data_IF_220939959672
#
_entry.id   IF_220939959672
#
_cell.length_a   1.000
_cell.length_b   1.000
_cell.length_c   1.000
_cell.angle_alpha   90.00
_cell.angle_beta   90.00
_cell.angle_gamma   90.00
#
_symmetry.space_group_name_H-M   'P 1'
#
loop_
_entity.id
_entity.type
_entity.pdbx_description
1 polymer ?
#
# COMPACT_ATOMS: atom_id res chain seq x y z
N UNK A 1 1.59 26.93 4.21
CA UNK A 1 0.83 25.71 3.62
C UNK A 1 1.92 25.01 2.82
N UNK A 2 1.33 23.53 3.03
CA UNK A 2 2.43 22.32 2.46
C UNK A 2 1.63 21.83 1.11
N UNK A 3 2.06 22.05 0.35
CA UNK A 3 1.30 22.00 -1.12
C UNK A 3 0.92 20.03 -1.41
N UNK A 4 0.36 19.86 -2.54
CA UNK A 4 -0.21 18.27 -2.65
C UNK A 4 1.21 18.17 -3.43
N UNK A 5 1.66 17.16 -3.42
CA UNK A 5 2.69 16.18 -3.95
C UNK A 5 2.86 15.36 -4.61
N UNK A 6 1.46 14.56 -4.18
CA UNK A 6 0.71 13.32 -5.05
C UNK A 6 -0.73 12.63 -4.67
N UNK A 7 -1.62 12.62 -4.91
CA UNK A 7 -2.94 12.27 -4.98
C UNK A 7 -2.73 10.61 -5.27
N UNK A 8 -3.66 9.85 -4.83
CA UNK A 8 -4.16 8.80 -4.62
C UNK A 8 -5.54 8.53 -4.65
N UNK A 9 -6.15 7.74 -5.44
CA UNK A 9 -7.80 7.55 -5.46
C UNK A 9 -8.06 6.24 -5.71
N UNK A 10 -8.75 5.63 -4.67
CA UNK A 10 -9.55 4.47 -4.58
C UNK A 10 -11.18 3.84 -4.95
N UNK A 11 -11.96 3.55 -5.04
CA UNK A 11 -13.04 3.57 -5.80
C UNK A 11 -13.94 4.72 -5.34
N UNK A 12 -14.09 5.44 -3.48
CA UNK A 12 -14.47 6.13 -3.46
C UNK A 12 -13.88 7.08 -1.87
N UNK A 13 -12.65 6.75 -1.84
CA UNK A 13 -11.77 7.99 -1.27
C UNK A 13 -10.99 8.25 -1.67
N UNK A 14 -10.03 9.57 -1.27
CA UNK A 14 -8.54 9.89 -1.62
C UNK A 14 -7.64 10.37 -0.80
N UNK A 15 -6.57 9.52 -1.07
CA UNK A 15 -5.17 10.09 0.00
C UNK A 15 -4.60 11.04 -0.88
N UNK A 16 -3.89 12.32 -0.17
CA UNK A 16 -3.09 13.22 -0.77
C UNK A 16 -2.52 13.22 0.52
N UNK A 17 -0.96 12.88 -0.20
CA UNK A 17 0.59 13.37 0.40
C UNK A 17 0.93 14.77 -0.24
N UNK A 18 1.41 15.76 1.12
CA UNK A 18 1.89 16.80 0.97
C UNK A 18 3.20 17.34 0.97
N UNK A 19 3.78 18.03 0.47
CA UNK A 19 5.48 18.30 0.37
C UNK A 19 5.87 18.15 1.96
N UNK A 20 5.80 18.37 2.79
CA UNK A 20 6.17 18.44 4.09
C UNK A 20 6.32 16.93 4.49
N UNK A 21 5.55 15.85 3.61
CA UNK A 21 5.86 14.37 4.27
C UNK A 21 4.38 14.27 4.71
N UNK A 22 3.83 15.31 5.34
CA UNK A 22 2.19 14.72 5.60
C UNK A 22 1.03 14.04 5.03
N UNK A 23 0.37 13.61 5.05
CA UNK A 23 -0.59 13.57 4.57
C UNK A 23 -2.17 13.55 5.13
N UNK A 24 -3.13 14.37 4.44
CA UNK A 24 -4.76 13.76 4.48
C UNK A 24 -5.64 12.69 3.80
N UNK A 25 -6.87 12.57 4.21
CA UNK A 25 -7.64 12.09 3.70
C UNK A 25 -9.00 12.09 3.66
N UNK A 26 -9.92 12.01 2.26
CA UNK A 26 -11.19 12.29 2.39
C UNK A 26 -12.02 11.47 1.62
N UNK A 27 -13.55 11.66 1.59
CA UNK A 27 -13.89 10.58 0.86
C UNK A 27 -14.70 9.15 1.97
N UNK A 28 -15.50 8.38 0.84
CA UNK A 28 -15.58 7.17 2.21
C UNK A 28 -14.79 6.69 2.95
N UNK A 29 -15.24 6.58 4.60
CA UNK A 29 -14.01 5.77 4.93
C UNK A 29 -15.32 4.57 6.01
N UNK A 30 -16.24 4.34 5.35
CA UNK A 30 -16.81 3.13 6.29
C UNK A 30 -16.12 2.09 6.29
N UNK A 31 -15.65 1.26 6.12
CA UNK A 31 -14.26 0.42 6.32
C UNK A 31 -12.78 0.55 6.54
N UNK A 32 -13.10 1.86 7.14
CA UNK A 32 -11.86 2.55 7.87
C UNK A 32 -10.34 2.55 6.94
N UNK A 33 -10.68 3.00 5.44
CA UNK A 33 -10.15 3.19 4.28
C UNK A 33 -9.00 4.42 4.45
N UNK A 34 -9.56 5.33 5.56
CA UNK A 34 -8.66 6.85 6.01
C UNK A 34 -7.89 7.27 7.00
N UNK A 35 -7.76 5.84 7.87
CA UNK A 35 -7.22 5.80 8.95
C UNK A 35 -7.28 6.44 9.64
N UNK A 36 -8.46 7.49 9.80
CA UNK A 36 -8.45 8.49 11.08
C UNK A 36 -9.31 7.82 12.20
N UNK A 37 -9.73 6.83 12.41
CA UNK A 37 -10.21 6.53 13.51
C UNK A 37 -9.48 5.50 14.39
N UNK A 38 -9.64 5.54 15.53
CA UNK A 38 -8.38 4.70 16.08
C UNK A 38 -8.79 3.64 16.97
N UNK A 39 -8.15 2.04 16.80
CA UNK A 39 -8.82 1.31 17.28
C UNK A 39 -8.85 0.63 18.36
N UNK A 40 -8.04 1.43 19.48
CA UNK A 40 -8.06 1.90 21.21
C UNK A 40 -9.43 2.62 21.78
N UNK A 41 -9.80 3.70 20.61
CA UNK A 41 -11.42 4.55 20.75
C UNK A 41 -12.24 3.51 20.09
N UNK A 42 -13.23 2.61 20.65
CA UNK A 42 -13.94 1.57 20.05
C UNK A 42 -15.57 2.27 20.16
N UNK A 43 -15.48 3.79 20.62
CA UNK A 43 -16.46 4.66 20.61
C UNK A 43 -16.27 4.74 19.04
N UNK A 44 -15.32 6.12 18.66
CA UNK A 44 -14.98 6.03 17.66
C UNK A 44 -15.00 5.69 16.10
N UNK A 45 -14.69 3.96 16.36
CA UNK A 45 -14.62 3.71 15.60
C UNK A 45 -16.36 2.93 15.32
N UNK A 46 -16.81 3.18 15.93
CA UNK A 46 -18.84 2.84 15.77
C UNK A 46 -19.48 4.24 15.48
N UNK A 47 -18.90 5.26 15.88
CA UNK A 47 -20.11 6.68 15.83
C UNK A 47 -18.51 7.90 14.71
N UNK A 48 -17.87 7.24 13.91
CA UNK A 48 -16.64 7.91 13.30
C UNK A 48 -17.89 8.11 12.19
N UNK A 49 -17.14 9.71 11.36
CA UNK A 49 -17.91 9.93 10.06
C UNK A 49 -18.00 8.73 8.78
N UNK A 50 -18.90 8.00 8.65
CA UNK A 50 -18.99 7.44 7.45
C UNK A 50 -18.70 7.83 5.95
N UNK A 51 -18.29 9.29 5.33
CA UNK A 51 -18.14 9.90 4.52
C UNK A 51 -17.24 11.10 5.46
N UNK A 52 -16.24 11.25 4.84
CA UNK A 52 -15.47 12.78 5.06
C UNK A 52 -15.64 13.34 3.89
N UNK A 53 -15.89 15.06 4.00
CA UNK A 53 -15.73 15.55 2.74
C UNK A 53 -15.28 16.25 2.75
N UNK A 54 -14.42 16.66 3.85
CA UNK A 54 -13.04 17.82 3.63
C UNK A 54 -11.81 16.75 4.07
N UNK A 55 -10.58 17.05 3.48
CA UNK A 55 -9.40 16.54 4.06
C UNK A 55 -9.29 16.80 4.81
N UNK A 56 -8.91 15.49 5.92
CA UNK A 56 -8.34 15.52 7.17
C UNK A 56 -7.45 14.75 7.41
N UNK A 57 -6.23 15.43 8.01
CA UNK A 57 -4.90 15.16 8.54
C UNK A 57 -4.83 13.77 8.93
N UNK A 58 -4.33 13.02 8.72
CA UNK A 58 -4.05 11.53 8.99
C UNK A 58 -2.82 11.74 10.48
N UNK A 59 -3.73 11.90 11.47
CA UNK A 59 -2.80 11.86 12.27
C UNK A 59 -1.67 10.77 12.81
N UNK A 60 -2.00 9.65 12.37
CA UNK A 60 -0.86 8.56 12.51
C UNK A 60 0.22 8.94 11.96
N UNK A 61 0.24 9.87 11.30
CA UNK A 61 1.53 9.87 10.43
C UNK A 61 2.05 11.83 10.47
N UNK A 62 1.57 12.41 11.47
CA UNK A 62 2.36 13.49 11.95
C UNK A 62 3.52 13.00 12.32
N UNK A 63 4.32 14.34 11.53
CA UNK A 63 6.19 14.27 11.38
C UNK A 63 6.78 13.25 10.77
N UNK A 64 6.05 12.00 10.31
CA UNK A 64 6.61 10.82 9.36
C UNK A 64 6.78 11.83 7.82
N UNK A 65 7.84 11.01 7.13
CA UNK A 65 7.44 11.14 6.18
C UNK A 65 7.14 10.56 5.22
N UNK A 66 5.60 10.83 4.89
CA UNK A 66 5.23 9.69 3.67
C UNK A 66 5.52 10.01 2.27
N UNK A 67 6.33 9.00 1.47
CA UNK A 67 6.97 9.45 0.07
C UNK A 67 5.34 9.35 -0.99
N UNK A 68 4.40 7.77 -0.97
CA UNK A 68 4.05 7.55 -1.74
C UNK A 68 2.61 7.07 -1.45
N UNK A 69 1.53 7.63 -1.82
CA UNK A 69 0.13 6.49 -1.27
C UNK A 69 -0.80 5.79 -2.69
N UNK A 70 -0.75 4.95 -2.38
CA UNK A 70 -1.86 4.10 -3.28
C UNK A 70 -3.02 3.78 -2.57
N UNK A 71 -4.34 3.82 -3.11
CA UNK A 71 -5.78 3.37 -2.78
C UNK A 71 -6.38 2.58 -3.95
N UNK A 72 -7.21 1.83 -3.43
CA UNK A 72 -7.57 0.73 -3.78
C UNK A 72 -9.21 0.40 -3.54
N UNK A 73 -9.98 -0.71 -4.11
CA UNK A 73 -11.28 -0.61 -3.62
C UNK A 73 -12.60 -1.23 -4.60
N UNK A 74 -13.36 -2.02 -4.24
CA UNK A 74 -14.04 -2.45 -5.26
C UNK A 74 -15.91 -1.78 -4.74
N UNK A 75 -16.12 -1.28 -5.38
CA UNK A 75 -17.60 -1.20 -5.14
C UNK A 75 -17.98 -1.09 -3.79
N UNK A 76 -18.85 -1.86 -3.39
CA UNK A 76 -20.01 -1.90 -2.13
C UNK A 76 -18.71 -2.94 -1.08
N UNK A 77 -17.95 -2.91 -1.01
CA UNK A 77 -17.30 -3.72 -0.40
C UNK A 77 -15.85 -3.37 0.38
N UNK A 78 -15.80 -2.16 0.03
CA UNK A 78 -14.69 -0.85 0.65
C UNK A 78 -13.10 -0.90 0.23
N UNK A 79 -12.95 0.07 0.85
CA UNK A 79 -11.51 0.37 -0.27
C UNK A 79 -10.38 0.05 0.91
N UNK A 80 -9.20 -0.13 0.70
CA UNK A 80 -7.83 -0.03 1.22
C UNK A 80 -6.95 0.89 1.04
N UNK A 81 -6.33 1.85 1.56
CA UNK A 81 -5.30 2.39 1.54
C UNK A 81 -2.94 1.78 2.05
N UNK A 82 -2.68 1.93 1.04
CA UNK A 82 -1.15 1.53 1.43
C UNK A 82 -0.30 2.82 1.01
N UNK A 83 0.74 2.78 2.10
CA UNK A 83 1.38 4.09 2.31
C UNK A 83 2.64 3.98 2.51
N UNK A 84 3.44 4.30 1.21
CA UNK A 84 5.40 4.10 1.49
C UNK A 84 5.58 5.34 2.58
N UNK A 85 6.31 5.18 3.82
CA UNK A 85 7.07 6.36 4.59
C UNK A 85 7.90 5.71 4.76
N UNK A 86 8.78 6.98 4.46
CA UNK A 86 10.89 6.95 4.97
C UNK A 86 10.82 6.61 6.49
N UNK A 87 11.48 5.65 6.48
CA UNK A 87 12.42 5.27 8.04
C UNK A 87 14.10 5.52 7.72
N UNK A 88 14.27 5.58 8.99
CA UNK A 88 15.62 5.76 9.30
C UNK A 88 16.80 4.55 8.70
N UNK A 89 15.42 3.01 8.50
CA UNK A 89 16.70 2.06 8.34
C UNK A 89 16.09 1.14 7.03
N UNK A 90 15.23 2.60 6.09
CA UNK A 90 14.77 2.28 4.67
C UNK A 90 13.37 2.71 4.77
N UNK A 91 13.01 2.05 3.40
CA UNK A 91 11.42 2.77 3.02
C UNK A 91 9.95 1.39 3.84
N UNK A 92 8.96 2.45 4.36
CA UNK A 92 8.47 1.29 5.60
C UNK A 92 7.16 1.76 4.30
N UNK A 93 6.32 0.33 4.88
CA UNK A 93 5.12 0.10 4.00
C UNK A 93 3.86 -0.10 5.06
N UNK A 94 2.84 0.65 4.75
CA UNK A 94 1.58 0.66 6.00
C UNK A 94 1.10 0.68 5.71
N UNK A 95 -0.26 -0.14 5.88
CA UNK A 95 -1.77 -0.60 5.32
C UNK A 95 -2.79 -0.18 6.49
N UNK A 96 -4.08 0.24 5.47
CA UNK A 96 -5.33 0.39 6.46
C UNK A 96 -6.53 0.47 5.32
N UNK A 97 -7.35 -0.25 6.00
CA UNK A 97 -8.89 -0.02 5.35
C UNK A 97 -9.44 -1.11 5.51
N UNK A 98 -10.33 -2.28 4.33
CA UNK A 98 -10.59 -3.12 4.13
C UNK A 98 -9.59 -3.94 4.23
N UNK A 99 -10.02 -4.96 4.70
CA UNK A 99 -8.58 -6.67 5.07
C UNK A 99 -9.22 -7.85 4.96
N UNK A 100 -10.30 -8.44 4.16
CA UNK A 100 -10.97 -9.32 4.74
C UNK A 100 -10.60 -10.42 3.20
N UNK A 101 -9.21 -10.04 2.39
CA UNK A 101 -8.76 -10.41 0.90
C UNK A 101 -7.58 -10.27 1.02
N UNK A 102 -7.25 -9.87 1.99
CA UNK A 102 -5.65 -9.67 2.35
C UNK A 102 -4.59 -9.04 2.15
N UNK A 103 -5.63 -7.81 0.91
CA UNK A 103 -4.73 -6.92 0.56
C UNK A 103 -4.19 -5.57 1.27
N UNK A 104 -4.00 -6.06 2.59
CA UNK A 104 -3.56 -4.85 3.48
C UNK A 104 -2.11 -6.05 4.15
N UNK A 105 -1.63 -6.88 3.64
CA UNK A 105 -0.45 -7.74 3.44
C UNK A 105 0.08 -8.06 5.13
N UNK A 106 -1.01 -8.40 5.79
CA UNK A 106 -1.04 -8.53 6.90
C UNK A 106 -1.48 -10.36 7.55
N UNK A 107 -1.17 -10.49 8.26
CA UNK A 107 -1.69 -12.09 8.72
C UNK A 107 -3.03 -12.27 9.25
N UNK A 108 -3.79 -10.86 9.35
CA UNK A 108 -4.85 -11.09 9.85
C UNK A 108 -6.09 -10.55 8.41
N UNK A 109 -7.31 -11.45 8.59
CA UNK A 109 -8.71 -10.81 7.22
C UNK A 109 -9.29 -9.64 7.99
N UNK A 110 -8.43 -8.84 8.96
CA UNK A 110 -9.35 -8.35 9.86
C UNK A 110 -9.80 -6.63 8.95
N UNK A 111 -10.35 -5.64 8.80
CA UNK A 111 -10.58 -4.07 8.48
C UNK A 111 -9.57 -3.69 10.02
N UNK A 112 -8.62 -3.05 9.53
CA UNK A 112 -7.37 -2.24 10.01
C UNK A 112 -7.73 -0.21 10.32
N UNK A 113 -7.98 -0.15 10.89
CA UNK A 113 -8.57 1.35 11.29
C UNK A 113 -7.13 2.16 11.50
N UNK A 114 -6.32 1.73 13.01
CA UNK A 114 -5.04 2.33 12.93
C UNK A 114 -4.17 1.52 12.27
N UNK A 115 -3.11 2.90 11.43
CA UNK A 115 -2.45 2.80 9.94
C UNK A 115 -1.39 1.59 10.70
N UNK A 116 -1.49 0.04 10.46
CA UNK A 116 -0.39 -0.76 10.62
C UNK A 116 0.95 -1.07 9.60
N UNK A 117 2.42 -0.97 10.13
CA UNK A 117 3.13 -1.51 9.26
C UNK A 117 3.48 -3.07 8.96
N UNK A 118 3.95 -3.16 7.65
CA UNK A 118 3.67 -4.31 6.94
C UNK A 118 5.38 -4.46 7.78
N UNK A 119 5.45 -5.27 8.45
CA UNK A 119 6.89 -5.51 8.79
C UNK A 119 7.77 -6.66 7.74
N UNK A 120 6.95 -7.34 7.39
CA UNK A 120 7.73 -8.60 6.29
C UNK A 120 8.24 -8.12 5.13
N UNK A 121 7.95 -6.68 4.49
CA UNK A 121 8.92 -6.00 3.59
C UNK A 121 10.13 -4.96 4.67
N UNK A 122 9.86 -4.68 5.91
CA UNK A 122 10.27 -3.58 6.53
C UNK A 122 11.94 -4.48 6.25
N UNK A 123 12.61 -5.52 6.00
CA UNK A 123 13.79 -6.25 6.89
C UNK A 123 14.42 -6.60 5.05
N UNK A 124 14.00 -5.94 3.98
CA UNK A 124 14.38 -6.84 2.79
C UNK A 124 15.96 -6.30 2.95
N UNK A 125 16.48 -7.15 2.44
CA UNK A 125 18.31 -6.77 2.12
C UNK A 125 18.74 -7.72 1.19
N UNK A 126 19.74 -7.15 0.10
CA UNK A 126 20.62 -8.22 -0.73
C UNK A 126 22.13 -7.61 -0.95
N UNK A 127 22.45 -8.27 -1.21
CA UNK A 127 23.97 -8.02 -1.67
C UNK A 127 24.26 -7.11 -3.07
N UNK A 128 24.37 -6.22 -2.28
CA UNK A 128 25.01 -5.51 -3.57
C UNK A 128 26.50 -5.30 -4.10
N UNK A 129 26.93 -6.30 -5.46
CA UNK A 129 27.71 -6.57 -6.03
C UNK A 129 29.38 -5.52 -5.89
N UNK A 130 28.42 -4.31 -6.60
CA UNK A 130 29.06 -3.10 -7.05
C UNK A 130 29.47 -2.40 -5.91
N UNK A 131 28.97 -2.40 -4.67
CA UNK A 131 29.76 -1.93 -3.25
C UNK A 131 29.95 -2.67 -2.40
N UNK A 132 29.91 -3.83 -2.86
CA UNK A 132 30.33 -5.09 -1.93
C UNK A 132 30.09 -5.44 -0.52
N UNK A 133 28.53 -4.96 -0.29
CA UNK A 133 27.98 -4.12 0.70
C UNK A 133 26.37 -5.52 0.29
N UNK A 134 25.85 -5.24 1.73
CA UNK A 134 24.66 -5.88 2.01
C UNK A 134 23.32 -4.23 2.07
N UNK A 135 22.75 -4.19 0.95
CA UNK A 135 22.11 -3.36 0.81
C UNK A 135 20.68 -3.08 1.50
N UNK A 136 20.07 -1.79 1.74
CA UNK A 136 18.57 -2.00 2.29
C UNK A 136 17.87 -1.98 0.76
N UNK A 137 16.83 -3.02 0.81
CA UNK A 137 15.89 -2.51 -0.56
C UNK A 137 15.10 -1.88 0.13
N UNK A 138 14.20 -0.85 -0.54
CA UNK A 138 13.70 0.35 -0.48
C UNK A 138 12.20 0.20 -1.57
N UNK A 139 11.19 0.19 -1.03
CA UNK A 139 9.73 0.31 -1.82
C UNK A 139 9.53 1.47 -2.84
N UNK A 140 10.05 1.16 -4.09
CA UNK A 140 10.10 2.74 -4.81
C UNK A 140 8.76 3.40 -4.99
N UNK A 141 7.24 2.10 -5.70
CA UNK A 141 6.15 2.19 -5.89
C UNK A 141 5.15 1.50 -5.27
N UNK A 142 4.16 1.60 -4.93
CA UNK A 142 3.11 0.82 -4.79
C UNK A 142 1.55 1.09 -5.55
N UNK A 143 0.72 -0.38 -5.89
CA UNK A 143 -0.29 -0.02 -6.64
C UNK A 143 -1.50 -0.57 -6.00
N UNK A 144 -2.47 -0.01 -5.81
CA UNK A 144 -3.48 -0.93 -5.44
C UNK A 144 -4.88 -0.90 -6.27
N UNK A 145 -5.41 -2.62 -6.35
CA UNK A 145 -6.24 -3.03 -7.21
C UNK A 145 -7.71 -2.81 -6.74
N UNK A 146 -8.84 -3.57 -6.62
CA UNK A 146 -10.15 -3.93 -5.79
C UNK A 146 -9.52 -4.67 -4.82
N UNK A 147 -9.05 -5.52 -5.06
CA UNK A 147 -8.57 -6.48 -3.53
C UNK A 147 -7.53 -7.14 -3.62
N UNK A 148 -6.72 -6.41 -4.04
CA UNK A 148 -4.71 -6.60 -4.17
C UNK A 148 -4.27 -5.72 -3.75
N UNK A 149 -3.09 -5.64 -3.81
CA UNK A 149 -2.02 -5.05 -3.84
C UNK A 149 -0.35 -5.11 -4.40
N UNK A 150 -0.10 -4.24 -5.07
CA UNK A 150 1.69 -4.65 -5.46
C UNK A 150 2.26 -3.62 -4.94
N UNK A 151 3.55 -3.51 -4.79
CA UNK A 151 5.12 -3.06 -4.80
C UNK A 151 6.21 -3.47 -5.01
N UNK A 152 6.45 -2.29 -5.80
CA UNK A 152 7.84 -2.33 -7.21
C UNK A 152 9.15 -1.87 -5.43
N UNK A 153 9.91 -3.24 -6.02
CA UNK A 153 11.35 -2.77 -4.82
C UNK A 153 12.49 -1.98 -6.10
N UNK A 154 12.97 -1.34 -5.12
CA UNK A 154 14.35 -0.95 -5.88
C UNK A 154 15.57 -1.52 -7.20
N UNK A 155 14.85 -2.93 -6.59
CA UNK A 155 15.44 -4.22 -7.24
C UNK A 155 14.76 -4.18 -8.37
N UNK A 156 13.98 -3.59 -8.43
CA UNK A 156 12.78 -4.18 -9.95
C UNK A 156 12.15 -5.42 -9.83
N UNK A 157 12.62 -6.01 -8.46
CA UNK A 157 11.26 -7.19 -7.95
C UNK A 157 10.13 -6.68 -7.53
N UNK A 158 9.16 -7.22 -7.83
CA UNK A 158 7.72 -6.90 -6.88
C UNK A 158 7.36 -8.19 -6.07
N UNK A 159 6.44 -6.93 -5.14
CA UNK A 159 6.00 -8.15 -4.39
C UNK A 159 4.42 -7.79 -4.32
N UNK A 160 3.80 -8.94 -4.44
CA UNK A 160 2.24 -9.09 -4.53
C UNK A 160 1.46 -9.86 -3.63
N UNK A 161 0.20 -9.37 -3.12
CA UNK A 161 -1.03 -9.77 -2.10
C UNK A 161 -2.46 -9.31 -2.31
N UNK A 162 -2.87 -10.23 -1.87
CA UNK A 162 -4.69 -9.71 -1.79
C UNK A 162 -5.21 -11.39 -2.63
N UNK A 163 -6.61 -10.85 -3.26
CA UNK A 163 -7.04 -11.94 -4.03
C UNK A 163 -6.36 -12.23 -5.07
N UNK A 164 -6.70 -13.49 -5.06
CA UNK A 164 -5.99 -14.22 -6.79
C UNK A 164 -6.65 -15.11 -7.96
N UNK A 165 -7.95 -14.51 -7.89
CA UNK A 165 -9.12 -15.35 -8.61
C UNK A 165 -8.82 -15.58 -10.20
N UNK A 166 -8.48 -14.04 -10.44
CA UNK A 166 -8.24 -13.71 -11.82
C UNK A 166 -6.64 -13.95 -12.09
N UNK A 167 -5.81 -14.64 -10.90
CA UNK A 167 -4.19 -14.64 -11.35
C UNK A 167 -3.87 -13.01 -11.37
N UNK A 168 -4.45 -11.89 -10.39
CA UNK A 168 -3.55 -10.63 -10.89
C UNK A 168 -2.41 -10.39 -9.61
N UNK A 169 -2.41 -11.56 -8.96
CA UNK A 169 -0.66 -11.81 -8.35
C UNK A 169 0.12 -12.05 -9.51
N UNK A 170 -0.03 -12.46 -10.52
CA UNK A 170 0.65 -13.25 -11.66
C UNK A 170 1.58 -14.61 -10.67
N UNK A 171 1.07 -15.12 -10.23
CA UNK A 171 1.61 -17.02 -9.76
C UNK A 171 0.65 -17.93 -10.23
N UNK A 172 0.12 -17.87 -11.47
CA UNK A 172 -0.47 -19.04 -11.85
C UNK A 172 -1.94 -19.47 -11.58
N UNK A 173 -2.62 -18.14 -10.94
CA UNK A 173 -4.02 -17.89 -10.70
C UNK A 173 -4.42 -18.61 -9.40
N UNK A 174 -5.78 -18.27 -8.77
CA UNK A 174 -6.23 -19.20 -7.40
C UNK A 174 -6.26 -18.91 -6.29
N UNK A 175 -5.18 -19.60 -5.21
CA UNK A 175 -5.35 -19.12 -3.99
C UNK A 175 -4.87 -17.73 -3.57
N UNK A 176 -5.65 -16.71 -2.95
CA UNK A 176 -5.23 -15.43 -2.55
C UNK A 176 -4.32 -15.41 -1.61
N UNK A 177 -3.17 -13.90 -1.44
CA UNK A 177 -2.52 -14.48 0.13
C UNK A 177 -2.40 -13.24 0.35
N UNK A 178 -1.74 -13.76 2.19
CA UNK A 178 -2.25 -12.43 2.94
C UNK A 178 -1.15 -11.76 3.56
N UNK A 179 0.14 -12.44 2.77
CA UNK A 179 1.42 -11.64 3.20
C UNK A 179 1.71 -11.85 1.36
N UNK A 180 2.18 -10.52 1.93
CA UNK A 180 3.75 -10.14 0.13
C UNK A 180 4.14 -11.41 -0.24
N UNK A 181 4.13 -11.98 -1.38
CA UNK A 181 4.72 -13.29 -2.27
C UNK A 181 5.42 -12.04 -3.08
N UNK A 182 7.25 -12.56 -3.16
CA UNK A 182 7.76 -12.41 -4.08
C UNK A 182 7.41 -12.26 -5.39
N UNK A 183 7.11 -11.91 -6.52
CA UNK A 183 6.91 -12.42 -7.82
C UNK A 183 8.71 -11.88 -8.57
N UNK A 184 9.65 -12.63 -9.09
CA UNK A 184 10.67 -12.26 -9.87
C UNK A 184 10.34 -11.67 -11.14
N UNK A 185 11.91 -10.73 -11.45
CA UNK A 185 11.04 -10.26 -13.07
C UNK A 185 11.55 -11.44 -14.04
N UNK A 186 11.00 -11.74 -15.09
CA UNK A 186 11.09 -12.59 -16.09
C UNK A 186 12.20 -11.96 -16.03
N UNK A 187 12.93 -13.85 -16.30
CA UNK A 187 14.41 -14.03 -16.36
C UNK A 187 14.86 -13.47 -18.29
N UNK A 188 13.69 -13.42 -18.91
CA UNK A 188 13.94 -13.09 -20.32
C UNK A 188 14.10 -11.19 -20.34
N UNK A 189 13.12 -10.58 -19.58
CA UNK A 189 14.01 -9.08 -19.27
C UNK A 189 15.37 -9.05 -18.55
N UNK A 190 16.62 -9.77 -19.18
CA UNK A 190 17.86 -9.65 -18.11
C UNK A 190 18.40 -8.53 -17.86
N UNK A 191 18.18 -7.35 -19.00
CA UNK A 191 18.86 -6.41 -18.26
C UNK A 191 17.72 -5.13 -18.11
N UNK A 192 16.37 -5.36 -17.90
CA UNK A 192 15.47 -4.08 -17.44
C UNK A 192 14.86 -4.33 -16.14
N UNK A 193 15.03 -3.41 -15.38
CA UNK A 193 14.86 -2.86 -13.91
C UNK A 193 13.74 -2.45 -14.17
N UNK A 194 12.17 -3.01 -13.62
CA UNK A 194 10.78 -2.51 -13.53
C UNK A 194 11.27 -1.17 -12.89
N UNK A 195 10.46 0.04 -13.18
CA UNK A 195 10.64 1.39 -13.37
C UNK A 195 9.31 1.52 -12.99
N UNK A 196 7.72 1.14 -13.31
CA UNK A 196 6.74 1.18 -13.25
C UNK A 196 5.47 -0.10 -12.94
N UNK A 197 4.71 0.23 -12.23
CA UNK A 197 3.57 -0.52 -11.43
C UNK A 197 2.17 0.25 -11.67
N UNK A 198 1.16 -0.50 -11.98
CA UNK A 198 0.09 -0.01 -12.23
C UNK A 198 -0.76 -1.03 -11.84
N UNK A 199 -2.41 -1.25 -11.18
CA UNK A 199 -3.34 -2.26 -10.49
C UNK A 199 -4.50 -1.78 -11.25
N UNK A 200 -5.46 -2.82 -12.23
CA UNK A 200 -6.62 -2.25 -12.51
C UNK A 200 -7.55 -3.17 -11.23
N UNK A 201 -9.15 -3.70 -11.27
CA UNK A 201 -9.71 -4.22 -10.64
C UNK A 201 -8.91 -5.95 -10.31
N UNK A 202 -8.61 -6.10 -11.35
CA UNK A 202 -8.29 -8.04 -11.29
C UNK A 202 -6.98 -8.03 -12.10
N UNK A 203 -6.36 -6.95 -12.54
CA UNK A 203 -5.02 -7.06 -13.33
C UNK A 203 -3.85 -6.53 -12.45
N UNK A 204 -2.62 -6.79 -12.62
CA UNK A 204 -1.33 -6.12 -12.62
C UNK A 204 -0.34 -5.74 -13.71
N UNK A 205 -0.04 -5.01 -14.01
CA UNK A 205 1.10 -4.22 -15.13
C UNK A 205 2.29 -3.38 -14.33
N UNK A 206 3.37 -4.00 -15.26
CA UNK A 206 4.94 -3.47 -14.45
C UNK A 206 5.19 -3.30 -16.09
N UNK A 207 6.31 -2.99 -15.87
CA UNK A 207 6.83 -1.90 -16.95
C UNK A 207 8.37 -1.04 -16.47
N UNK A 208 9.46 -1.03 -17.39
CA UNK A 208 11.07 -0.27 -17.53
C UNK A 208 11.09 0.75 -18.46
#
# INVERSE_FOLDING_TARGET
>A
PAAAKQAACGSAHSIVVLTDGSCVGFGDDRNLQLGLRQQKNTKALREGPSIVCEPKLIEAFRGKRVTTAAAGGGGLEGGHTVLVVAGPEGDELWAFGYGRWGQLGGRAFSHISDPKRISSLAKLREWDEDTQSVVSICVKSVACGEKHTAALLSTGNVFVWGWNDHGQLGTGGGAGSHTPLMVKSPTNLRFAILRGLACGPNSTATWC
#
